data_IF_305603383460
#
_entry.id   IF_305603383460
#
_cell.length_a   1.000
_cell.length_b   1.000
_cell.length_c   1.000
_cell.angle_alpha   90.00
_cell.angle_beta   90.00
_cell.angle_gamma   90.00
#
_symmetry.space_group_name_H-M   'P 1'
#
loop_
_entity.id
_entity.type
_entity.pdbx_description
1 polymer ?
#
# COMPACT_ATOMS: atom_id res chain seq x y z
N UNK A 1 -7.50 19.00 -25.34
CA UNK A 1 -8.69 19.92 -25.45
C UNK A 1 -9.76 20.22 -25.04
N UNK A 2 -10.06 21.07 -24.57
CA UNK A 2 -11.07 21.14 -23.57
C UNK A 2 -12.31 22.03 -24.63
N UNK A 3 -13.76 21.42 -25.41
CA UNK A 3 -14.43 21.85 -25.92
C UNK A 3 -14.91 22.91 -26.07
N UNK A 4 -15.41 24.22 -26.63
CA UNK A 4 -16.03 25.21 -26.66
C UNK A 4 -17.22 25.39 -25.24
N UNK A 5 -18.34 24.58 -25.57
CA UNK A 5 -19.96 24.77 -24.95
C UNK A 5 -19.04 23.42 -24.08
N UNK A 6 -20.37 23.95 -22.86
CA UNK A 6 -20.43 22.92 -21.45
C UNK A 6 -21.51 21.58 -22.09
N UNK A 7 -22.31 21.51 -22.92
CA UNK A 7 -22.82 20.42 -23.53
C UNK A 7 -21.99 19.79 -24.36
N UNK A 8 -21.31 20.45 -25.19
CA UNK A 8 -20.19 19.71 -26.05
C UNK A 8 -19.22 18.75 -25.38
N UNK A 9 -18.82 19.18 -23.80
CA UNK A 9 -18.15 18.03 -23.17
C UNK A 9 -18.68 17.33 -22.46
N UNK A 10 -20.01 17.37 -22.06
CA UNK A 10 -21.01 16.36 -21.53
C UNK A 10 -21.23 15.71 -22.64
N UNK A 11 -21.49 15.53 -23.62
CA UNK A 11 -21.70 14.51 -24.67
C UNK A 11 -20.66 13.81 -24.99
N UNK A 12 -19.07 13.91 -25.19
CA UNK A 12 -18.20 13.21 -24.83
C UNK A 12 -17.84 12.57 -23.74
N UNK A 13 -18.11 13.10 -22.62
CA UNK A 13 -18.06 12.49 -21.17
C UNK A 13 -19.52 11.10 -21.63
N UNK A 14 -20.15 11.33 -21.82
CA UNK A 14 -21.31 10.29 -22.44
C UNK A 14 -20.82 9.10 -22.82
N UNK A 15 -20.71 9.81 -23.99
CA UNK A 15 -20.35 8.71 -25.42
C UNK A 15 -18.37 8.29 -24.75
N UNK A 16 -17.79 8.84 -24.29
CA UNK A 16 -16.84 8.04 -23.73
C UNK A 16 -17.39 6.68 -22.71
N UNK A 17 -18.27 6.97 -21.59
CA UNK A 17 -18.53 5.96 -21.05
C UNK A 17 -19.81 4.65 -21.88
N UNK A 18 -20.78 5.37 -22.56
CA UNK A 18 -21.22 4.09 -23.64
C UNK A 18 -20.12 3.32 -23.94
N UNK A 19 -19.38 4.00 -25.05
CA UNK A 19 -17.89 2.93 -25.77
C UNK A 19 -17.39 2.14 -24.76
N UNK A 20 -17.08 2.34 -23.69
CA UNK A 20 -15.90 1.79 -22.46
C UNK A 20 -17.13 0.98 -21.81
N UNK A 21 -18.27 1.45 -21.74
CA UNK A 21 -18.82 0.46 -21.10
C UNK A 21 -19.10 0.34 -19.64
N UNK A 22 -18.52 1.89 -19.54
CA UNK A 22 -18.13 2.03 -18.08
C UNK A 22 -19.29 2.68 -17.53
N UNK A 23 -19.80 2.74 -15.86
CA UNK A 23 -20.38 3.68 -15.26
C UNK A 23 -19.94 4.63 -14.61
N UNK A 24 -20.11 5.86 -14.44
CA UNK A 24 -19.35 7.21 -13.94
C UNK A 24 -19.44 7.12 -12.54
N UNK A 25 -20.12 5.94 -11.64
CA UNK A 25 -19.94 5.94 -10.33
C UNK A 25 -19.61 4.96 -9.99
N UNK A 26 -18.85 3.70 -10.80
CA UNK A 26 -18.25 2.63 -10.68
C UNK A 26 -16.71 3.46 -9.76
N UNK A 27 -17.12 3.18 -8.27
CA UNK A 27 -16.17 3.28 -7.62
C UNK A 27 -14.77 1.78 -7.53
N UNK A 28 -15.14 0.55 -8.19
CA UNK A 28 -14.37 -0.37 -8.23
C UNK A 28 -13.36 0.13 -9.43
N UNK A 29 -13.95 0.35 -10.53
CA UNK A 29 -13.11 0.50 -11.44
C UNK A 29 -12.21 1.77 -11.35
N UNK A 30 -12.59 2.65 -10.80
CA UNK A 30 -11.63 3.99 -9.98
C UNK A 30 -10.95 3.38 -9.71
N UNK A 31 -10.78 2.51 -8.47
CA UNK A 31 -9.80 1.96 -7.60
C UNK A 31 -9.01 1.13 -8.55
N UNK A 32 -9.84 0.65 -9.65
CA UNK A 32 -8.54 -0.59 -10.18
C UNK A 32 -8.09 0.08 -10.99
N UNK A 33 -7.95 0.97 -11.67
CA UNK A 33 -7.30 2.40 -12.33
C UNK A 33 -6.28 2.56 -11.63
N UNK A 34 -5.96 3.23 -10.66
CA UNK A 34 -5.03 3.54 -9.59
C UNK A 34 -4.18 2.38 -9.24
N UNK A 35 -5.11 1.04 -9.26
CA UNK A 35 -3.82 0.33 -8.54
C UNK A 35 -2.90 -0.56 -9.84
N UNK A 36 -3.52 -0.71 -11.07
CA UNK A 36 -2.74 -0.43 -12.30
C UNK A 36 -1.82 0.52 -13.00
N UNK A 37 -1.93 2.38 -12.55
CA UNK A 37 -1.05 3.07 -12.64
C UNK A 37 -0.10 2.83 -11.51
N UNK A 38 -0.59 2.21 -10.51
CA UNK A 38 0.25 2.02 -9.46
C UNK A 38 1.26 1.50 -9.17
N UNK A 39 1.45 -0.26 -10.50
CA UNK A 39 1.70 -1.38 -10.14
C UNK A 39 2.56 -1.05 -11.57
N UNK A 40 1.92 -0.51 -12.72
CA UNK A 40 3.03 -0.26 -14.03
C UNK A 40 4.27 0.67 -13.24
N UNK A 41 3.90 1.85 -12.56
CA UNK A 41 5.19 2.64 -12.25
C UNK A 41 6.09 2.31 -11.68
N UNK A 42 5.71 1.32 -10.25
CA UNK A 42 6.92 0.04 -9.98
C UNK A 42 7.66 -0.80 -10.98
N UNK A 43 7.10 -1.04 -12.05
CA UNK A 43 7.27 -1.89 -13.14
C UNK A 43 8.36 -1.10 -13.42
N UNK A 44 7.92 -0.27 -14.14
CA UNK A 44 9.05 1.39 -14.81
C UNK A 44 10.07 1.31 -13.77
N UNK A 45 9.98 2.16 -12.48
CA UNK A 45 10.93 1.64 -12.16
C UNK A 45 12.14 0.75 -11.69
N UNK A 46 11.56 -0.51 -11.58
CA UNK A 46 12.45 -1.70 -11.54
C UNK A 46 12.98 -2.08 -12.52
N UNK A 47 12.64 -1.68 -13.81
CA UNK A 47 13.04 -1.87 -15.36
C UNK A 47 14.43 -0.99 -15.02
N UNK A 48 14.39 0.53 -14.88
CA UNK A 48 15.20 1.37 -14.88
C UNK A 48 16.50 1.32 -13.73
N UNK A 49 16.21 0.64 -12.86
CA UNK A 49 16.82 0.14 -11.74
C UNK A 49 17.64 -1.05 -12.25
N UNK A 50 17.31 -2.01 -12.83
CA UNK A 50 18.18 -3.08 -13.29
C UNK A 50 18.94 -2.89 -14.63
N UNK A 51 18.59 -1.87 -15.47
CA UNK A 51 19.04 -1.22 -16.55
C UNK A 51 20.26 -0.49 -16.15
N UNK A 52 20.41 0.45 -14.68
CA UNK A 52 21.50 0.63 -13.88
C UNK A 52 22.46 0.05 -13.94
N UNK A 53 21.52 -1.17 -13.03
CA UNK A 53 22.86 -2.30 -12.26
C UNK A 53 23.63 -2.96 -13.98
N UNK A 54 22.57 -3.20 -14.70
CA UNK A 54 23.26 -4.01 -16.10
C UNK A 54 24.17 -3.13 -16.36
N UNK A 55 24.69 -1.76 -16.70
CA UNK A 55 25.17 -0.79 -16.67
C UNK A 55 26.54 -0.28 -16.09
N UNK A 56 26.36 -0.54 -14.99
CA UNK A 56 27.38 -0.07 -13.66
C UNK A 56 27.91 -1.34 -13.43
N UNK A 57 27.48 -2.66 -13.32
CA UNK A 57 28.24 -4.10 -12.83
C UNK A 57 28.17 -5.13 -13.95
N UNK A 58 26.95 -5.30 -15.04
CA UNK A 58 26.97 -6.73 -15.31
C UNK A 58 28.00 -6.69 -17.16
N UNK A 59 27.53 -5.43 -17.44
CA UNK A 59 27.96 -5.00 -18.79
C UNK A 59 29.23 -5.05 -18.89
N UNK A 60 29.95 -3.98 -17.54
CA UNK A 60 31.81 -3.99 -17.72
C UNK A 60 32.31 -5.34 -17.18
N UNK A 61 31.74 -6.31 -16.09
CA UNK A 61 31.94 -7.81 -16.12
C UNK A 61 31.95 -8.28 -17.15
N UNK A 62 31.23 -8.61 -18.01
CA UNK A 62 30.90 -9.46 -19.35
C UNK A 62 31.61 -9.15 -20.03
N UNK A 63 32.26 -7.49 -20.09
CA UNK A 63 32.88 -7.11 -21.43
C UNK A 63 34.78 -7.54 -20.69
N UNK A 64 34.25 -7.47 -19.59
CA UNK A 64 36.30 -7.79 -19.11
C UNK A 64 36.36 -9.05 -19.12
N UNK A 65 35.45 -10.35 -18.93
CA UNK A 65 35.42 -11.74 -19.19
C UNK A 65 35.68 -11.86 -20.95
N UNK A 66 34.79 -11.14 -21.57
CA UNK A 66 34.73 -11.48 -23.15
C UNK A 66 36.30 -10.85 -23.60
N UNK A 67 37.07 -9.97 -23.34
CA UNK A 67 38.42 -9.80 -23.08
C UNK A 67 39.59 -10.41 -22.94
N UNK A 68 39.17 -11.15 -21.80
CA UNK A 68 39.88 -12.43 -21.33
C UNK A 68 40.15 -13.26 -22.31
N UNK A 69 38.70 -13.75 -22.86
CA UNK A 69 38.93 -15.07 -24.01
C UNK A 69 38.93 -14.41 -25.45
N UNK A 70 38.76 -13.31 -25.82
CA UNK A 70 38.91 -12.95 -27.51
C UNK A 70 40.38 -12.57 -27.29
N UNK A 71 41.65 -12.45 -26.06
CA UNK A 71 42.55 -12.10 -26.08
C UNK A 71 43.02 -10.90 -26.54
N UNK A 72 41.96 -9.99 -26.41
CA UNK A 72 42.57 -8.25 -26.75
C UNK A 72 42.80 -7.72 -25.45
N UNK A 73 43.97 -8.42 -24.76
CA UNK A 73 44.24 -7.51 -23.36
C UNK A 73 44.78 -6.17 -23.67
N UNK A 74 44.02 -5.39 -23.41
CA UNK A 74 44.62 -3.81 -23.06
C UNK A 74 44.63 -2.74 -24.77
N UNK A 75 43.87 -3.04 -25.20
CA UNK A 75 43.74 -2.01 -26.02
C UNK A 75 42.27 -0.74 -25.16
N UNK A 76 43.54 -0.08 -24.46
CA UNK A 76 42.49 1.53 -23.72
C UNK A 76 41.33 1.41 -23.87
N UNK A 77 40.60 0.33 -23.30
CA UNK A 77 39.20 0.87 -23.08
C UNK A 77 39.05 2.15 -21.45
N UNK A 78 38.61 3.20 -22.33
CA UNK A 78 38.10 4.52 -21.19
C UNK A 78 37.24 4.02 -20.32
N UNK A 79 37.33 2.60 -19.25
CA UNK A 79 36.83 2.21 -18.52
C UNK A 79 35.94 3.95 -17.64
N UNK A 80 34.59 3.74 -17.63
CA UNK A 80 34.08 4.85 -17.10
C UNK A 80 34.50 4.87 -15.83
N UNK A 81 35.48 5.82 -14.43
CA UNK A 81 35.09 5.18 -13.12
C UNK A 81 33.85 5.22 -12.46
N UNK A 82 33.92 4.21 -12.17
CA UNK A 82 32.94 3.75 -11.43
C UNK A 82 33.05 4.53 -10.08
N UNK A 83 32.66 6.19 -10.75
CA UNK A 83 31.82 6.80 -9.25
C UNK A 83 31.04 6.22 -8.37
N UNK A 84 31.10 5.69 -7.44
CA UNK A 84 29.65 5.03 -6.33
C UNK A 84 28.90 6.22 -6.22
N UNK A 85 27.64 5.76 -6.79
CA UNK A 85 26.60 6.69 -6.78
C UNK A 85 26.71 7.32 -5.30
N UNK A 86 26.73 8.15 -4.98
CA UNK A 86 26.63 9.10 -3.73
C UNK A 86 25.39 8.63 -3.78
N UNK A 87 25.31 8.21 -2.70
CA UNK A 87 23.59 8.25 -2.53
C UNK A 87 22.98 9.62 -2.12
N UNK A 88 22.06 10.21 -2.65
CA UNK A 88 21.48 11.87 -2.41
C UNK A 88 20.89 11.24 -1.28
N UNK A 89 21.12 11.33 0.05
CA UNK A 89 20.64 11.54 1.25
C UNK A 89 19.25 12.19 0.92
N UNK A 90 18.25 11.06 0.72
CA UNK A 90 17.07 12.10 0.96
C UNK A 90 17.36 12.63 2.34
N UNK A 91 16.31 14.32 2.74
CA UNK A 91 16.95 15.27 3.60
C UNK A 91 16.00 13.90 4.86
N UNK A 92 16.92 13.66 5.73
CA UNK A 92 16.21 13.01 6.82
C UNK A 92 14.48 13.32 7.38
N UNK A 93 14.74 14.75 6.80
CA UNK A 93 13.24 15.34 7.18
C UNK A 93 12.02 14.99 6.11
N UNK A 94 12.26 14.26 5.06
CA UNK A 94 11.15 14.04 4.10
C UNK A 94 10.89 11.85 4.62
N UNK A 95 11.72 11.46 4.90
CA UNK A 95 11.69 10.26 5.80
C UNK A 95 11.01 10.15 7.60
N UNK A 96 11.04 11.08 8.16
CA UNK A 96 10.94 11.22 9.49
C UNK A 96 9.31 11.78 9.41
N UNK A 97 8.97 12.36 8.29
CA UNK A 97 7.22 12.80 8.20
C UNK A 97 6.05 11.40 8.15
N UNK A 98 6.84 9.94 7.57
CA UNK A 98 5.89 9.20 7.02
C UNK A 98 5.55 8.63 8.41
N UNK A 99 6.43 7.94 9.28
CA UNK A 99 5.12 7.13 10.36
C UNK A 99 6.23 7.45 11.52
N UNK A 100 5.51 7.27 13.00
CA UNK A 100 6.20 7.41 14.13
C UNK A 100 7.03 6.09 14.15
N UNK A 101 8.25 6.47 14.61
CA UNK A 101 9.28 4.85 14.72
C UNK A 101 9.22 4.38 16.34
N UNK A 102 8.20 3.77 16.24
CA UNK A 102 8.13 3.12 17.82
C UNK A 102 9.50 2.45 17.82
N UNK A 103 9.89 2.15 19.09
CA UNK A 103 10.76 0.73 19.48
C UNK A 103 10.11 -0.58 19.26
N UNK A 104 11.08 -1.28 18.87
CA UNK A 104 10.20 -2.76 18.92
C UNK A 104 9.37 -3.25 20.06
N UNK A 105 9.99 -2.78 21.33
CA UNK A 105 9.39 -3.26 22.91
C UNK A 105 7.81 -2.37 22.76
N UNK A 106 7.93 -1.14 22.44
CA UNK A 106 6.71 -0.10 22.54
C UNK A 106 5.92 -0.82 20.96
N UNK A 107 6.10 -1.92 20.25
CA UNK A 107 5.72 -2.45 19.17
C UNK A 107 4.87 -3.87 20.20
N UNK A 108 6.08 -4.44 20.88
CA UNK A 108 5.32 -5.44 21.19
C UNK A 108 4.28 -5.47 22.60
N UNK A 109 4.53 -4.38 23.29
CA UNK A 109 3.34 -3.93 24.55
C UNK A 109 2.61 -3.55 23.51
N UNK A 110 2.07 -2.84 22.96
CA UNK A 110 0.50 -2.44 21.81
C UNK A 110 0.22 -3.55 20.89
N UNK A 111 1.23 -4.75 20.61
CA UNK A 111 0.08 -5.65 20.29
C UNK A 111 -0.49 -6.62 20.92
N UNK A 112 0.14 -6.69 21.99
CA UNK A 112 0.37 -7.47 23.48
C UNK A 112 -1.70 -7.10 23.56
N UNK A 113 -1.14 -5.69 23.90
CA UNK A 113 -2.49 -4.83 24.78
C UNK A 113 -3.81 -5.56 23.79
N UNK A 114 -3.73 -5.05 22.25
CA UNK A 114 -4.94 -5.00 20.95
C UNK A 114 -5.16 -6.66 21.47
N UNK A 115 -4.10 -7.67 21.17
CA UNK A 115 -4.57 -9.02 21.84
C UNK A 115 -5.49 -9.16 22.87
N UNK A 116 -5.31 -8.35 24.29
CA UNK A 116 -6.01 -8.83 25.07
C UNK A 116 -7.20 -7.96 24.54
N UNK A 117 -7.49 -6.90 24.73
CA UNK A 117 -8.65 -6.30 24.38
C UNK A 117 -9.59 -7.16 23.21
N UNK A 118 -8.83 -7.38 21.98
CA UNK A 118 -9.64 -8.43 21.30
C UNK A 118 -9.97 -9.77 21.58
N UNK A 119 -9.54 -10.33 22.90
CA UNK A 119 -9.69 -11.98 23.84
C UNK A 119 -11.29 -11.26 24.38
N UNK A 120 -11.22 -9.79 24.88
CA UNK A 120 -12.47 -9.37 25.73
C UNK A 120 -13.60 -9.12 24.87
N UNK A 121 -13.26 -9.07 24.11
CA UNK A 121 -14.27 -8.13 23.24
C UNK A 121 -15.20 -9.84 22.86
N UNK A 122 -14.03 -10.54 22.21
CA UNK A 122 -15.32 -11.69 21.51
C UNK A 122 -15.89 -12.60 22.66
N UNK A 123 -14.88 -12.45 23.62
CA UNK A 123 -15.46 -13.01 24.72
C UNK A 123 -17.55 -11.98 25.02
N UNK A 124 -17.71 -10.45 24.70
CA UNK A 124 -18.41 -10.05 24.70
C UNK A 124 -19.80 -10.50 23.65
N UNK A 125 -18.96 -10.54 22.47
CA UNK A 125 -19.97 -11.23 20.96
C UNK A 125 -20.71 -12.31 21.37
N UNK A 126 -19.68 -13.04 22.25
CA UNK A 126 -20.44 -14.65 22.20
C UNK A 126 -21.70 -14.19 23.29
N UNK A 127 -21.76 -13.65 24.05
CA UNK A 127 -22.56 -13.62 25.26
C UNK A 127 -23.78 -12.73 24.38
N UNK A 128 -23.78 -12.57 23.19
CA UNK A 128 -24.82 -12.25 22.76
C UNK A 128 -25.66 -12.54 21.60
N UNK A 129 -27.12 -13.29 22.44
CA UNK A 129 -27.69 -13.81 21.67
C UNK A 129 -28.88 -13.20 20.49
N UNK A 130 -29.70 -13.48 19.56
CA UNK A 130 -30.71 -12.85 19.02
C UNK A 130 -31.81 -13.64 19.71
N UNK A 131 -32.91 -12.49 20.34
CA UNK A 131 -33.80 -13.43 20.29
C UNK A 131 -34.85 -12.87 19.47
N UNK A 132 -35.50 -13.78 19.01
CA UNK A 132 -36.56 -13.75 18.06
C UNK A 132 -38.14 -13.90 18.28
N UNK A 133 -38.87 -12.82 19.40
CA UNK A 133 -40.21 -13.28 19.88
C UNK A 133 -41.32 -13.85 18.87
N UNK A 134 -42.01 -14.47 19.47
CA UNK A 134 -43.39 -15.01 18.24
C UNK A 134 -44.07 -13.35 18.22
N UNK A 135 -43.75 -12.54 19.01
CA UNK A 135 -44.25 -10.89 18.45
C UNK A 135 -43.78 -9.91 18.70
N UNK A 136 -43.50 -8.91 17.76
CA UNK A 136 -43.09 -7.41 17.63
C UNK A 136 -41.84 -8.12 17.11
N UNK A 137 -40.30 -7.21 17.14
CA UNK A 137 -38.98 -6.82 16.13
C UNK A 137 -38.25 -7.51 17.22
N UNK A 138 -37.12 -8.69 16.78
CA UNK A 138 -36.12 -9.16 17.21
C UNK A 138 -35.28 -8.33 17.49
N UNK A 139 -34.99 -8.71 19.01
CA UNK A 139 -33.86 -7.76 20.02
C UNK A 139 -32.51 -9.00 20.07
N UNK A 140 -31.15 -7.97 20.26
CA UNK A 140 -29.96 -8.81 20.80
C UNK A 140 -29.89 -8.63 22.95
N UNK A 141 -30.07 -9.83 22.91
CA UNK A 141 -29.93 -10.14 24.48
C UNK A 141 -28.66 -10.43 25.19
N UNK A 142 -28.08 -9.47 26.08
CA UNK A 142 -26.21 -10.14 26.29
C UNK A 142 -26.40 -10.65 27.96
N UNK A 143 -26.42 -11.91 27.77
CA UNK A 143 -26.01 -12.52 28.71
C UNK A 143 -24.65 -12.49 29.30
N UNK A 144 -24.88 -11.03 30.31
CA UNK A 144 -23.70 -10.96 30.95
C UNK A 144 -24.09 -10.65 32.66
N UNK A 145 -23.39 -10.87 33.55
CA UNK A 145 -23.58 -9.54 34.65
C UNK A 145 -23.43 -8.69 34.51
N UNK A 146 -24.95 -7.40 35.14
CA UNK A 146 -25.26 -6.07 35.29
C UNK A 146 -23.62 -5.52 35.86
N UNK A 147 -22.96 -6.13 36.79
CA UNK A 147 -21.43 -5.72 37.38
C UNK A 147 -20.01 -5.57 36.42
N UNK A 148 -20.57 -6.72 36.00
CA UNK A 148 -19.74 -6.82 34.60
C UNK A 148 -19.47 -6.04 33.75
N UNK A 149 -20.93 -5.44 33.34
CA UNK A 149 -21.09 -4.40 31.85
C UNK A 149 -20.74 -2.97 32.62
N UNK A 150 -21.35 -2.78 33.63
CA UNK A 150 -21.13 -1.21 34.51
C UNK A 150 -19.62 -1.18 34.43
N UNK A 151 -18.47 -2.03 34.91
CA UNK A 151 -17.00 -2.04 34.66
C UNK A 151 -16.43 -1.57 33.57
N UNK A 152 -17.13 -2.17 32.51
CA UNK A 152 -16.93 -2.48 31.02
C UNK A 152 -17.36 -1.27 30.75
N UNK A 153 -18.34 -0.38 30.87
CA UNK A 153 -18.87 0.78 30.23
C UNK A 153 -17.58 2.20 31.04
N UNK A 154 -17.55 1.66 32.47
CA UNK A 154 -16.50 2.83 32.84
C UNK A 154 -15.21 2.72 32.59
N UNK A 155 -14.64 1.70 32.15
CA UNK A 155 -13.28 1.27 31.39
C UNK A 155 -13.43 2.07 30.14
N UNK A 156 -14.07 2.11 29.25
CA UNK A 156 -14.49 2.53 27.92
C UNK A 156 -14.48 3.78 27.84
N UNK A 157 -15.25 4.43 28.95
CA UNK A 157 -15.30 6.33 29.06
C UNK A 157 -13.94 6.90 29.16
N UNK A 158 -13.37 6.02 29.92
CA UNK A 158 -11.67 7.15 30.98
C UNK A 158 -11.12 6.69 29.09
#
# INVERSE_FOLDING_TARGET
KVTGSHSDTLDQMMDFFEVVNISPRNRLMMHRLKLYNFILRRIDYIAELLREQERLYHKPTHDMLKSLFDGTAMDKIHQPAIEEPRYKERKQEELENIEPKISMEEYNVLHQDLQRERREFLKILNSISQVKPHFGKSYLKVEMDATKLSILKRRLEN
#
